data_IF_390504278959
#
_entry.id   IF_390504278959
#
_cell.length_a   1.000
_cell.length_b   1.000
_cell.length_c   1.000
_cell.angle_alpha   90.00
_cell.angle_beta   90.00
_cell.angle_gamma   90.00
#
_symmetry.space_group_name_H-M   'P 1'
#
loop_
_entity.id
_entity.type
_entity.pdbx_description
1 polymer ?
#
# COMPACT_ATOMS: atom_id res chain seq x y z
N UNK A 1 33.21 0.36 -6.14
CA UNK A 1 32.57 0.96 -4.50
C UNK A 1 31.14 0.85 -4.81
N UNK A 2 30.19 -0.25 -4.76
CA UNK A 2 29.38 -0.61 -4.96
C UNK A 2 27.86 0.09 -3.65
N UNK A 3 28.61 1.41 -3.22
CA UNK A 3 27.83 1.83 -2.30
C UNK A 3 26.46 2.10 -2.78
N UNK A 4 25.89 2.66 -4.08
CA UNK A 4 24.60 2.81 -4.37
C UNK A 4 23.94 1.31 -4.85
N UNK A 5 24.48 0.56 -4.92
CA UNK A 5 23.54 -0.65 -5.50
C UNK A 5 22.10 -0.91 -4.44
N UNK A 6 22.41 -0.82 -3.14
CA UNK A 6 20.95 -0.65 -2.73
C UNK A 6 19.86 0.12 -3.07
N UNK A 7 20.53 1.15 -3.32
CA UNK A 7 19.72 2.69 -3.77
C UNK A 7 18.94 2.71 -5.11
N UNK A 8 19.67 2.02 -5.76
CA UNK A 8 19.85 1.82 -7.36
C UNK A 8 18.45 0.45 -7.24
N UNK A 9 18.89 -0.70 -6.82
CA UNK A 9 17.29 -1.19 -6.70
C UNK A 9 16.38 -0.87 -6.52
N UNK A 10 16.29 -0.07 -4.98
CA UNK A 10 15.10 0.72 -4.86
C UNK A 10 14.81 0.98 -5.54
N UNK A 11 15.47 2.35 -6.01
CA UNK A 11 14.83 3.25 -6.86
C UNK A 11 14.07 2.64 -8.16
N UNK A 12 14.47 1.46 -8.83
CA UNK A 12 13.78 0.61 -10.12
C UNK A 12 12.65 0.36 -9.22
N UNK A 13 12.78 -0.53 -8.22
CA UNK A 13 11.39 -1.04 -7.20
C UNK A 13 10.42 -0.18 -7.36
N UNK A 14 10.39 1.37 -7.36
CA UNK A 14 9.78 2.46 -6.82
C UNK A 14 9.52 2.88 -7.98
N UNK A 15 9.89 2.90 -8.78
CA UNK A 15 9.42 2.56 -10.80
C UNK A 15 8.03 1.95 -11.25
N UNK A 16 7.61 0.63 -10.23
CA UNK A 16 6.70 -0.05 -10.92
C UNK A 16 5.16 1.11 -10.34
N UNK A 17 4.39 0.77 -11.27
CA UNK A 17 2.95 0.76 -11.41
C UNK A 17 1.84 0.58 -10.32
N UNK A 18 2.45 -0.51 -9.62
CA UNK A 18 1.61 -0.88 -8.78
C UNK A 18 2.73 -1.23 -7.50
N UNK A 19 2.49 0.18 -7.04
CA UNK A 19 3.41 0.09 -5.37
C UNK A 19 2.20 0.93 -4.53
N UNK A 20 1.67 0.18 -3.40
CA UNK A 20 1.00 0.45 -2.14
C UNK A 20 1.93 1.49 -1.19
N UNK A 21 1.52 1.92 -0.09
CA UNK A 21 2.25 2.15 0.76
C UNK A 21 3.00 1.31 1.68
N UNK A 22 2.63 0.25 1.96
CA UNK A 22 3.05 -0.98 2.37
C UNK A 22 4.07 -1.51 1.63
N UNK A 23 4.03 -1.95 0.12
CA UNK A 23 5.40 -2.13 -0.85
C UNK A 23 6.38 -0.98 -0.88
N UNK A 24 6.03 0.07 -0.61
CA UNK A 24 6.86 1.34 -0.81
C UNK A 24 7.78 1.28 0.84
N UNK A 25 7.06 0.69 1.40
CA UNK A 25 7.87 1.12 3.20
C UNK A 25 8.83 -0.57 3.19
N UNK A 26 8.48 -1.49 2.67
CA UNK A 26 8.98 -2.72 2.28
C UNK A 26 10.57 -2.34 1.39
N UNK A 27 10.20 -1.76 0.56
CA UNK A 27 11.50 -1.31 -0.84
C UNK A 27 12.27 -0.27 0.51
N UNK A 28 11.67 0.13 1.03
CA UNK A 28 12.65 1.71 2.34
C UNK A 28 13.36 0.78 3.23
N UNK A 29 12.93 0.01 3.53
CA UNK A 29 13.45 -1.07 4.89
C UNK A 29 14.80 -1.49 4.10
N UNK A 30 14.36 -2.36 2.94
CA UNK A 30 15.24 -3.06 2.53
C UNK A 30 16.52 -2.19 1.45
N UNK A 31 16.73 -1.18 1.58
CA UNK A 31 17.14 -0.20 1.02
C UNK A 31 18.25 0.18 2.24
N UNK A 32 17.38 0.76 3.33
CA UNK A 32 18.34 0.79 4.34
C UNK A 32 19.02 -0.56 5.13
N UNK A 33 18.33 -1.26 4.74
CA UNK A 33 19.51 -2.28 5.45
C UNK A 33 20.61 -2.57 4.68
N UNK A 34 20.71 -2.49 3.23
CA UNK A 34 21.30 -3.01 2.44
C UNK A 34 22.38 -1.73 2.57
N UNK A 35 22.03 -0.27 2.95
CA UNK A 35 22.79 0.54 3.33
C UNK A 35 23.86 0.38 4.39
N UNK A 36 23.26 0.01 5.31
CA UNK A 36 23.80 -0.56 6.64
C UNK A 36 25.00 -1.99 6.34
N UNK A 37 24.61 -2.50 5.80
CA UNK A 37 25.27 -4.22 5.51
C UNK A 37 26.85 -3.47 4.71
N UNK A 38 26.91 -2.34 3.88
CA UNK A 38 28.29 -2.05 2.97
C UNK A 38 29.01 -0.91 3.77
N UNK A 39 28.07 -0.56 4.73
CA UNK A 39 29.68 0.38 5.79
C UNK A 39 30.60 1.55 4.93
N UNK A 40 30.23 2.03 4.07
CA UNK A 40 31.19 2.59 3.14
C UNK A 40 30.97 4.57 4.01
N UNK A 41 31.57 5.43 3.97
CA UNK A 41 31.25 6.86 4.20
C UNK A 41 29.83 7.28 3.44
N UNK A 42 29.86 6.99 2.39
CA UNK A 42 29.09 7.43 1.54
C UNK A 42 27.45 6.86 1.67
N UNK A 43 27.51 5.23 2.09
CA UNK A 43 26.29 5.14 2.30
C UNK A 43 25.73 5.33 3.94
N UNK A 44 26.76 5.67 4.92
CA UNK A 44 26.37 5.99 6.02
C UNK A 44 25.60 7.35 5.80
N UNK A 45 25.96 8.41 4.96
CA UNK A 45 25.51 9.31 4.84
C UNK A 45 24.34 9.19 4.28
N UNK A 46 23.93 8.76 2.85
CA UNK A 46 22.91 8.13 2.83
C UNK A 46 21.83 7.70 3.36
N UNK A 47 22.31 6.83 4.35
CA UNK A 47 21.32 6.21 5.70
C UNK A 47 20.93 7.05 6.45
N UNK A 48 22.11 8.40 6.70
CA UNK A 48 21.62 9.12 8.23
C UNK A 48 20.38 10.18 7.33
N UNK A 49 20.52 10.57 6.04
CA UNK A 49 19.69 11.05 5.54
C UNK A 49 17.82 10.47 5.35
N UNK A 50 18.40 9.00 5.06
CA UNK A 50 16.85 8.28 5.03
C UNK A 50 16.51 8.51 6.11
N UNK A 51 16.80 7.83 7.53
CA UNK A 51 16.41 8.32 8.65
C UNK A 51 16.19 9.36 9.04
N UNK A 52 16.37 10.52 8.88
CA UNK A 52 15.77 11.65 8.62
C UNK A 52 13.77 11.87 8.18
N UNK A 53 14.38 11.50 6.73
CA UNK A 53 12.96 11.61 6.05
C UNK A 53 11.71 10.32 6.70
N UNK A 54 12.35 9.26 7.34
CA UNK A 54 11.60 8.22 8.11
C UNK A 54 10.56 8.84 9.08
N UNK A 55 11.80 9.69 9.70
CA UNK A 55 10.40 10.25 10.87
C UNK A 55 9.85 11.06 10.24
N UNK A 56 9.82 11.85 9.20
CA UNK A 56 8.84 12.71 8.80
C UNK A 56 7.81 11.56 7.47
N UNK A 57 7.84 10.92 7.23
CA UNK A 57 6.87 9.74 6.83
C UNK A 57 5.89 8.99 8.14
N UNK A 58 6.35 8.62 8.91
CA UNK A 58 6.09 8.07 10.15
C UNK A 58 5.13 9.21 11.01
N UNK A 59 5.27 10.30 10.93
CA UNK A 59 4.47 10.86 11.40
C UNK A 59 2.98 11.18 10.89
N UNK A 60 2.95 10.89 9.38
CA UNK A 60 1.54 10.87 8.74
C UNK A 60 0.85 9.93 8.83
N UNK A 61 -0.04 10.14 9.28
CA UNK A 61 -1.30 9.26 9.63
C UNK A 61 -2.49 8.51 8.36
N UNK A 62 -1.69 8.81 7.57
CA UNK A 62 -2.54 8.06 6.21
C UNK A 62 -1.14 6.89 6.36
N UNK A 63 -0.21 7.02 6.21
CA UNK A 63 0.94 6.05 6.02
C UNK A 63 0.83 4.99 7.33
N UNK A 64 0.86 5.81 8.51
CA UNK A 64 0.58 5.45 9.35
C UNK A 64 -0.46 3.80 9.34
N UNK A 65 -1.61 4.19 9.18
CA UNK A 65 -2.88 3.58 8.74
C UNK A 65 -2.99 2.75 7.84
N UNK A 66 -1.79 2.86 6.83
CA UNK A 66 -1.50 1.86 5.50
C UNK A 66 -0.44 0.78 6.13
N UNK A 67 0.23 0.98 6.38
CA UNK A 67 1.27 -0.18 7.41
C UNK A 67 0.06 -0.46 8.38
N UNK A 68 -0.21 -0.26 9.19
CA UNK A 68 -0.83 -0.90 10.09
C UNK A 68 -1.86 -1.93 9.83
N UNK A 69 -2.23 -1.84 8.53
CA UNK A 69 -3.54 -2.69 7.71
C UNK A 69 -2.37 -3.62 6.78
N UNK A 70 -1.38 -3.67 7.23
CA UNK A 70 -0.02 -4.35 6.40
C UNK A 70 0.31 -5.18 7.09
N UNK A 71 -0.24 -7.00 7.59
CA UNK A 71 0.97 -7.71 8.57
C UNK A 71 2.03 -8.13 8.31
N UNK A 72 2.80 -7.65 6.89
CA UNK A 72 4.05 -7.57 6.71
C UNK A 72 4.98 -6.86 7.22
N UNK A 73 4.52 -5.60 7.92
CA UNK A 73 5.21 -4.43 8.53
C UNK A 73 4.87 -3.54 9.67
N UNK A 74 3.45 -4.17 9.80
CA UNK A 74 2.67 -3.70 11.17
C UNK A 74 3.46 -3.79 12.62
N UNK A 75 4.39 -5.13 12.58
CA UNK A 75 5.26 -5.12 13.33
C UNK A 75 6.47 -4.24 14.20
N UNK A 76 7.02 -3.02 12.77
CA UNK A 76 7.63 -2.14 12.69
C UNK A 76 7.13 -0.81 13.29
N UNK A 77 6.01 -0.59 13.70
CA UNK A 77 5.41 0.36 14.41
C UNK A 77 4.91 0.51 15.55
N UNK A 78 5.57 1.54 16.69
CA UNK A 78 5.46 1.28 17.93
C UNK A 78 4.02 1.49 18.47
N UNK A 79 3.53 1.40 19.68
CA UNK A 79 2.15 1.18 20.26
C UNK A 79 1.79 2.57 20.23
N UNK A 80 2.18 3.60 20.16
CA UNK A 80 2.01 5.45 19.88
C UNK A 80 1.04 5.50 18.48
N UNK A 81 2.24 5.14 17.26
CA UNK A 81 2.01 5.24 15.88
C UNK A 81 1.06 3.96 15.45
N UNK A 82 0.56 3.13 16.17
CA UNK A 82 -0.35 1.82 16.06
C UNK A 82 -1.90 2.71 16.15
N UNK A 83 -1.86 3.33 17.51
CA UNK A 83 -2.88 3.83 18.09
C UNK A 83 -3.40 5.12 17.08
N UNK A 84 -2.49 5.86 16.75
CA UNK A 84 -2.43 7.22 15.48
C UNK A 84 -2.83 6.34 14.30
N UNK A 85 -2.74 5.26 13.85
CA UNK A 85 -2.93 4.73 12.45
C UNK A 85 -4.74 3.79 12.75
N UNK A 86 -5.41 3.89 13.64
CA UNK A 86 -6.19 3.18 14.43
C UNK A 86 -7.17 3.78 14.35
N UNK A 87 -6.83 5.57 14.90
CA UNK A 87 -7.71 6.45 15.22
C UNK A 87 -8.19 7.39 13.79
N UNK A 88 -6.50 7.30 12.77
CA UNK A 88 -7.26 7.53 11.29
C UNK A 88 -8.39 6.94 10.56
N UNK A 89 -7.74 5.35 10.89
CA UNK A 89 -8.89 4.24 10.13
C UNK A 89 -10.49 4.09 11.04
N UNK A 90 -10.42 4.57 11.69
CA UNK A 90 -12.00 5.17 12.59
C UNK A 90 -12.47 6.05 11.73
N UNK A 91 -11.96 7.54 12.00
CA UNK A 91 -12.38 8.35 11.17
C UNK A 91 -13.09 7.99 9.58
N UNK A 92 -11.71 7.36 8.96
CA UNK A 92 -11.86 7.19 7.25
C UNK A 92 -13.48 6.27 7.19
N UNK A 93 -13.40 5.12 8.47
CA UNK A 93 -14.45 4.12 8.24
C UNK A 93 -16.01 5.07 8.54
N UNK A 94 -15.78 6.09 9.56
CA UNK A 94 -16.84 6.93 9.55
C UNK A 94 -17.40 7.66 8.56
N UNK A 95 -16.12 8.36 8.51
CA UNK A 95 -16.38 8.84 6.92
C UNK A 95 -17.05 8.39 5.75
N UNK A 96 -16.69 7.43 5.46
CA UNK A 96 -17.49 5.99 4.36
C UNK A 96 -18.97 5.90 4.71
N UNK A 97 -19.18 5.74 5.76
CA UNK A 97 -20.31 5.48 6.42
C UNK A 97 -21.17 6.34 6.08
N UNK A 98 -21.02 7.97 6.36
CA UNK A 98 -21.83 8.86 6.40
C UNK A 98 -21.71 8.97 4.24
N UNK A 99 -21.19 8.89 3.38
CA UNK A 99 -20.72 8.95 2.40
C UNK A 99 -22.22 8.13 1.67
N UNK A 100 -21.70 6.85 2.16
CA UNK A 100 -23.07 5.73 1.84
C UNK A 100 -24.41 5.91 2.23
N UNK A 101 -24.83 6.48 3.72
CA UNK A 101 -26.05 6.85 4.00
C UNK A 101 -26.78 8.18 3.09
N UNK A 102 -25.31 9.14 2.32
CA UNK A 102 -26.04 10.40 2.12
C UNK A 102 -26.28 9.46 0.80
N UNK A 103 -25.85 9.11 0.01
CA UNK A 103 -25.87 8.59 -1.26
C UNK A 103 -27.34 7.41 -1.60
N UNK A 104 -27.57 6.77 -0.15
CA UNK A 104 -28.91 6.27 -0.45
C UNK A 104 -30.36 6.94 -0.48
N UNK A 105 -30.03 8.39 0.32
CA UNK A 105 -31.21 9.35 0.22
C UNK A 105 -31.61 9.96 -1.41
N UNK A 106 -30.44 9.59 -1.93
CA UNK A 106 -30.83 10.28 -3.77
C UNK A 106 -31.13 9.02 -4.75
N UNK A 107 -31.01 7.80 -4.37
CA UNK A 107 -31.13 6.97 -5.35
C UNK A 107 -31.82 6.27 -4.91
N UNK A 108 -32.85 6.29 -5.29
CA UNK A 108 -34.49 5.53 -5.51
C UNK A 108 -34.58 5.67 -7.16
N UNK A 109 -33.65 4.30 -7.62
CA UNK A 109 -34.30 3.90 -9.01
C UNK A 109 -32.84 3.06 -9.32
N UNK A 110 -33.33 1.54 -9.68
CA UNK A 110 -32.50 0.33 -10.40
C UNK A 110 -31.52 0.06 -10.21
N UNK A 111 -30.99 -0.83 -9.84
CA UNK A 111 -31.50 -2.37 -10.17
C UNK A 111 -30.38 -3.39 -10.11
N UNK A 112 -31.02 -4.38 -10.03
CA UNK A 112 -30.59 -5.93 -9.38
C UNK A 112 -29.80 -6.53 -10.81
N UNK A 113 -28.51 -6.93 -10.01
CA UNK A 113 -28.01 -8.38 -11.22
C UNK A 113 -27.16 -9.11 -9.80
N UNK A 114 -27.65 -10.38 -10.18
CA UNK A 114 -26.81 -11.67 -9.49
C UNK A 114 -26.54 -12.75 -10.60
N UNK A 115 -25.23 -12.72 -10.34
CA UNK A 115 -24.26 -14.00 -11.19
C UNK A 115 -22.85 -13.97 -10.82
N UNK A 116 -22.01 -14.85 -9.79
CA UNK A 116 -21.57 -16.45 -9.77
C UNK A 116 -20.40 -16.50 -10.47
N UNK A 117 -19.28 -16.85 -10.19
CA UNK A 117 -18.39 -18.04 -10.12
C UNK A 117 -17.05 -17.53 -11.13
N UNK A 118 -16.41 -17.96 -10.97
CA UNK A 118 -15.26 -18.69 -10.86
C UNK A 118 -13.83 -18.64 -10.56
N UNK A 119 -13.59 -19.41 -9.55
CA UNK A 119 -11.81 -19.83 -8.96
C UNK A 119 -11.43 -20.21 -10.22
N UNK A 120 -9.81 -19.93 -10.44
CA UNK A 120 -8.84 -20.61 -11.37
C UNK A 120 -7.58 -20.12 -10.08
N UNK A 121 -7.21 -21.13 -9.84
CA UNK A 121 -5.68 -21.41 -9.12
C UNK A 121 -4.39 -21.45 -10.18
N UNK A 122 -3.65 -20.61 -9.97
CA UNK A 122 -2.12 -21.30 -10.24
C UNK A 122 -1.00 -20.83 -8.92
N UNK A 123 -0.55 -22.57 -8.48
CA UNK A 123 0.81 -22.70 -8.09
C UNK A 123 1.83 -21.85 -7.77
N UNK A 124 2.74 -21.41 -7.56
CA UNK A 124 4.39 -21.62 -7.49
C UNK A 124 4.80 -21.75 -6.00
N UNK A 125 5.26 -22.68 -5.53
CA UNK A 125 6.22 -23.06 -5.24
C UNK A 125 7.62 -22.17 -4.92
N UNK A 126 7.54 -21.82 -3.44
CA UNK A 126 8.81 -21.50 -2.70
C UNK A 126 10.00 -21.75 -2.92
N UNK A 127 10.06 -21.06 -3.69
CA UNK A 127 12.19 -21.43 -3.36
C UNK A 127 12.84 -20.70 -2.61
N UNK A 128 12.98 -21.23 -1.86
CA UNK A 128 13.83 -20.62 -0.07
C UNK A 128 15.43 -20.02 -0.71
N UNK A 129 15.58 -19.33 -0.77
CA UNK A 129 16.88 -18.61 -0.91
C UNK A 129 16.76 -17.49 0.68
N UNK A 130 17.89 -18.30 1.46
CA UNK A 130 17.64 -17.61 2.95
C UNK A 130 18.34 -16.17 2.50
N UNK A 131 17.28 -15.17 3.11
CA UNK A 131 17.22 -13.79 2.78
C UNK A 131 17.47 -13.06 4.01
N UNK A 132 18.29 -12.68 4.27
CA UNK A 132 18.96 -11.69 6.06
C UNK A 132 17.83 -10.67 5.71
N UNK A 133 17.22 -10.09 5.23
CA UNK A 133 15.98 -9.32 5.02
C UNK A 133 14.67 -9.85 6.21
N UNK A 134 14.69 -10.83 5.53
CA UNK A 134 13.40 -12.02 6.19
C UNK A 134 13.95 -11.95 8.01
N UNK A 135 14.90 -12.74 8.43
CA UNK A 135 15.40 -12.54 9.38
C UNK A 135 15.43 -11.55 9.75
N UNK A 136 15.74 -10.53 9.69
CA UNK A 136 15.47 -9.39 10.12
C UNK A 136 13.73 -8.57 10.57
N UNK A 137 13.44 -8.81 9.86
CA UNK A 137 11.83 -8.65 9.74
C UNK A 137 11.08 -9.15 10.97
N UNK A 138 11.49 -10.47 11.42
CA UNK A 138 10.95 -11.97 11.71
C UNK A 138 11.90 -11.35 13.17
N UNK A 139 12.84 -10.92 13.29
CA UNK A 139 13.27 -10.47 14.76
C UNK A 139 12.97 -9.06 15.44
N UNK A 140 12.11 -8.45 14.59
CA UNK A 140 11.35 -7.16 14.85
C UNK A 140 9.87 -7.51 15.75
N UNK A 141 9.08 -9.03 15.19
CA UNK A 141 7.86 -9.38 16.02
C UNK A 141 8.07 -10.15 16.88
N UNK A 142 7.48 -9.23 18.22
CA UNK A 142 7.19 -10.25 19.30
C UNK A 142 6.03 -10.49 19.44
N UNK A 143 6.03 -12.36 19.38
CA UNK A 143 4.74 -13.22 19.32
C UNK A 143 4.60 -12.86 20.67
N UNK A 144 3.14 -12.41 20.63
CA UNK A 144 1.69 -12.68 21.52
C UNK A 144 0.86 -13.36 20.93
N UNK A 145 0.91 -14.61 20.88
CA UNK A 145 0.16 -15.36 20.77
C UNK A 145 -0.94 -15.71 21.68
N UNK A 146 -2.26 -14.61 22.23
CA UNK A 146 -3.22 -15.16 23.17
C UNK A 146 -4.45 -15.29 22.38
N UNK A 147 -4.94 -15.49 21.77
CA UNK A 147 -6.11 -16.04 21.04
C UNK A 147 -7.49 -16.07 22.05
N UNK A 148 -7.77 -14.62 22.40
CA UNK A 148 -9.36 -14.67 23.29
C UNK A 148 -10.65 -14.20 22.17
N UNK A 149 -11.52 -15.19 21.88
CA UNK A 149 -12.42 -15.38 20.90
C UNK A 149 -13.41 -14.34 21.77
N UNK A 150 -13.49 -13.18 21.73
CA UNK A 150 -15.04 -12.61 22.51
C UNK A 150 -15.82 -11.99 21.38
N UNK A 151 -17.46 -13.02 21.34
CA UNK A 151 -18.06 -12.42 20.56
C UNK A 151 -18.51 -10.76 20.10
N UNK A 152 -18.68 -10.64 18.71
CA UNK A 152 -19.46 -9.30 17.99
C UNK A 152 -19.93 -8.66 18.73
N UNK A 153 -19.34 -7.31 18.43
CA UNK A 153 -19.71 -6.20 18.85
C UNK A 153 -19.23 -5.27 17.63
N UNK A 154 -20.02 -4.63 16.58
CA UNK A 154 -20.24 -4.05 15.24
C UNK A 154 -19.39 -2.69 15.25
N UNK A 155 -18.69 -2.33 16.11
CA UNK A 155 -17.61 -1.57 16.22
C UNK A 155 -16.10 -1.49 15.75
N UNK A 156 -16.04 -0.92 14.31
CA UNK A 156 -14.64 -1.50 13.23
C UNK A 156 -13.62 -1.04 14.89
N UNK A 157 -13.22 -0.09 15.52
CA UNK A 157 -12.68 0.17 16.64
C UNK A 157 -11.94 -1.41 17.20
N UNK A 158 -13.16 -2.55 17.39
CA UNK A 158 -13.10 -3.51 18.13
C UNK A 158 -12.25 -4.62 17.23
N UNK A 159 -12.45 -4.45 15.54
CA UNK A 159 -11.96 -5.36 14.85
C UNK A 159 -10.10 -5.09 14.87
N UNK A 160 -10.68 -3.49 14.55
CA UNK A 160 -9.23 -3.11 14.63
C UNK A 160 -8.04 -3.39 15.21
N UNK A 161 -8.39 -3.43 16.94
CA UNK A 161 -7.80 -3.90 18.19
C UNK A 161 -8.08 -5.47 17.69
N UNK A 162 -8.16 -6.05 17.62
CA UNK A 162 -7.83 -7.61 17.22
C UNK A 162 -7.18 -8.32 16.27
N UNK A 163 -7.03 -7.27 14.95
CA UNK A 163 -6.62 -7.16 14.44
C UNK A 163 -4.70 -6.38 14.75
N UNK A 164 -4.66 -6.02 15.60
CA UNK A 164 -3.23 -5.73 15.85
C UNK A 164 -2.55 -6.47 16.38
N UNK A 165 -2.91 -7.60 16.46
CA UNK A 165 -1.86 -8.83 16.90
C UNK A 165 -2.09 -10.23 16.16
N UNK A 166 -2.12 -10.01 14.67
CA UNK A 166 -2.28 -10.50 13.57
C UNK A 166 -0.82 -11.34 13.37
N UNK A 167 -1.02 -12.42 12.86
CA UNK A 167 0.25 -12.99 12.68
C UNK A 167 1.29 -12.93 11.33
N UNK A 168 2.45 -12.39 11.56
CA UNK A 168 3.23 -11.45 10.38
C UNK A 168 3.47 -12.36 9.11
N UNK A 169 2.68 -11.80 8.02
CA UNK A 169 3.04 -12.51 6.52
C UNK A 169 4.19 -12.26 6.16
N UNK A 170 5.15 -13.13 5.51
CA UNK A 170 6.19 -13.22 4.49
C UNK A 170 6.23 -11.79 4.08
N UNK A 171 6.90 -11.28 3.64
CA UNK A 171 7.57 -9.84 3.23
C UNK A 171 6.89 -9.87 1.64
N UNK A 172 7.41 -11.29 1.17
CA UNK A 172 7.11 -11.57 -0.59
C UNK A 172 5.58 -11.63 -0.91
N UNK A 173 5.03 -11.75 0.10
CA UNK A 173 3.43 -12.08 0.00
C UNK A 173 2.68 -10.84 -0.83
N UNK A 174 1.86 -11.30 -1.59
CA UNK A 174 1.17 -9.74 -2.35
C UNK A 174 -0.15 -9.23 -1.28
N UNK A 175 -0.07 -8.77 -0.41
CA UNK A 175 -0.66 -7.47 0.27
C UNK A 175 -2.58 -7.92 0.01
N UNK A 176 -2.66 -7.94 -1.63
CA UNK A 176 -3.74 -7.63 -1.91
C UNK A 176 -4.71 -9.02 -1.77
N UNK A 177 -3.86 -10.30 -2.31
CA UNK A 177 -4.47 -11.37 -2.29
C UNK A 177 -4.91 -12.26 -1.12
N UNK A 178 -4.21 -11.27 0.24
CA UNK A 178 -4.15 -11.71 1.07
C UNK A 178 -5.52 -11.04 2.02
N UNK A 179 -5.81 -9.63 1.66
CA UNK A 179 -6.58 -8.99 2.24
C UNK A 179 -8.40 -9.56 1.14
N UNK A 180 -8.27 -10.53 -0.27
CA UNK A 180 -8.98 -10.90 -1.07
C UNK A 180 -9.60 -11.91 -0.37
N UNK A 181 -8.70 -12.90 0.42
CA UNK A 181 -8.98 -14.03 1.22
C UNK A 181 -10.27 -13.82 2.13
N UNK A 182 -9.72 -12.60 2.97
CA UNK A 182 -10.39 -11.87 4.26
C UNK A 182 -11.76 -11.92 4.07
N UNK A 183 -12.02 -11.54 2.62
CA UNK A 183 -13.25 -10.82 2.58
C UNK A 183 -14.38 -11.14 3.21
N UNK A 184 -14.70 -12.31 3.33
CA UNK A 184 -16.13 -13.15 3.96
C UNK A 184 -15.37 -13.04 5.57
N UNK A 185 -14.26 -13.38 6.22
CA UNK A 185 -14.20 -12.93 7.44
C UNK A 185 -14.04 -11.57 8.06
N UNK A 186 -13.67 -10.55 7.47
CA UNK A 186 -13.63 -9.55 7.81
C UNK A 186 -13.86 -8.59 6.71
N UNK A 187 -15.42 -8.69 6.76
CA UNK A 187 -15.31 -7.66 5.61
C UNK A 187 -15.81 -6.13 5.45
N UNK A 188 -15.55 -6.03 7.00
CA UNK A 188 -15.44 -4.61 7.09
C UNK A 188 -13.87 -3.87 6.90
N UNK A 189 -13.19 -4.70 7.80
CA UNK A 189 -11.68 -4.67 7.34
C UNK A 189 -11.37 -4.19 6.29
N UNK A 190 -11.73 -5.14 5.08
CA UNK A 190 -11.63 -5.64 3.89
C UNK A 190 -12.42 -4.40 2.59
N UNK A 191 -13.30 -3.85 3.11
CA UNK A 191 -13.59 -2.63 2.46
C UNK A 191 -12.67 -1.05 3.25
N UNK A 192 -12.25 -1.33 4.24
CA UNK A 192 -11.52 -0.06 4.61
C UNK A 192 -9.88 -0.41 4.07
N UNK A 193 -9.72 -1.27 4.24
CA UNK A 193 -8.40 -2.21 3.65
C UNK A 193 -7.92 -1.24 2.06
N UNK A 194 -9.13 -2.02 0.83
CA UNK A 194 -8.83 -1.59 -0.16
C UNK A 194 -9.04 0.11 -0.63
N UNK A 195 -9.69 1.08 0.40
CA UNK A 195 -9.56 2.33 0.55
C UNK A 195 -8.34 2.79 1.05
N UNK A 196 -7.50 2.30 1.55
CA UNK A 196 -6.37 2.48 2.36
C UNK A 196 -5.06 2.22 1.21
N UNK A 197 -5.57 1.33 0.95
CA UNK A 197 -3.99 0.61 0.41
C UNK A 197 -4.32 1.26 -1.11
N UNK A 198 -5.26 1.56 -1.57
CA UNK A 198 -5.41 1.85 -3.22
C UNK A 198 -4.55 3.75 -2.82
N UNK A 199 -4.21 4.30 -1.84
CA UNK A 199 -3.37 5.53 -2.10
C UNK A 199 -2.11 5.21 -2.93
N UNK A 200 -1.83 6.02 -3.91
CA UNK A 200 -0.56 5.81 -4.53
C UNK A 200 0.75 5.82 -3.60
N UNK A 201 1.71 5.36 -3.59
CA UNK A 201 2.91 5.05 -2.65
C UNK A 201 3.80 6.07 -3.47
N UNK A 202 3.61 6.60 -5.41
CA UNK A 202 4.93 6.88 -5.70
C UNK A 202 4.30 8.26 -6.95
N UNK A 203 4.25 9.53 -7.82
CA UNK A 203 3.60 9.72 -8.71
C UNK A 203 4.31 9.43 -10.42
N UNK A 204 4.85 8.33 -10.32
CA UNK A 204 5.79 7.62 -11.36
C UNK A 204 5.27 6.96 -12.43
N UNK A 205 3.68 6.89 -11.95
CA UNK A 205 2.95 6.23 -13.02
C UNK A 205 2.07 7.61 -14.04
N UNK A 206 1.64 8.37 -13.05
CA UNK A 206 1.42 9.40 -13.73
C UNK A 206 2.46 10.09 -14.57
N UNK A 207 3.50 10.61 -14.48
CA UNK A 207 4.83 10.81 -14.90
C UNK A 207 5.10 10.28 -15.97
N UNK A 208 5.31 8.76 -16.25
CA UNK A 208 5.61 7.64 -17.03
C UNK A 208 4.31 8.30 -18.27
N UNK A 209 3.10 8.10 -17.98
CA UNK A 209 1.86 8.32 -18.90
C UNK A 209 1.71 10.03 -19.32
N UNK A 210 2.41 10.59 -18.92
CA UNK A 210 2.91 12.25 -19.35
C UNK A 210 3.78 11.89 -20.63
N UNK A 211 5.01 11.33 -19.77
CA UNK A 211 6.55 11.21 -20.41
C UNK A 211 6.68 10.90 -21.95
N UNK A 212 5.43 9.54 -21.82
CA UNK A 212 5.57 8.63 -23.19
C UNK A 212 4.51 8.89 -24.29
N UNK A 213 3.70 9.83 -24.02
CA UNK A 213 2.62 9.89 -24.86
C UNK A 213 2.24 11.82 -25.13
N UNK A 214 2.51 12.43 -24.15
CA UNK A 214 2.10 13.85 -23.99
C UNK A 214 3.42 14.64 -24.66
N UNK A 215 4.07 14.43 -24.20
CA UNK A 215 5.48 15.17 -24.85
C UNK A 215 5.92 15.30 -26.34
N UNK A 216 5.07 14.40 -26.99
CA UNK A 216 4.93 14.33 -28.67
C UNK A 216 3.88 15.48 -29.21
N UNK A 217 2.87 15.46 -28.13
CA UNK A 217 1.61 16.40 -28.30
C UNK A 217 1.90 17.61 -27.85
N UNK A 218 2.59 17.84 -26.81
CA UNK A 218 2.77 18.97 -26.09
C UNK A 218 4.61 19.76 -26.51
N UNK A 219 5.02 19.29 -27.79
CA UNK A 219 6.30 20.17 -27.82
C UNK A 219 6.11 21.92 -28.22
N UNK A 220 6.70 22.38 -28.00
CA UNK A 220 6.14 24.24 -28.20
C UNK A 220 6.09 24.34 -29.68
N UNK A 221 6.74 23.99 -30.81
CA UNK A 221 6.83 23.82 -32.06
C UNK A 221 5.57 23.09 -32.52
N UNK A 222 5.05 22.16 -31.72
CA UNK A 222 3.46 21.73 -32.83
C UNK A 222 2.10 21.87 -31.76
N UNK A 223 1.45 21.75 -32.29
CA UNK A 223 0.08 22.21 -31.67
C UNK A 223 -0.39 22.71 -30.33
N UNK A 224 -1.20 23.63 -29.96
CA UNK A 224 -2.00 24.61 -29.09
C UNK A 224 -2.99 23.66 -28.77
N UNK A 225 -2.68 22.33 -28.09
CA UNK A 225 -4.54 21.75 -27.90
C UNK A 225 -5.09 22.43 -27.01
N UNK A 226 -6.28 22.76 -26.65
CA UNK A 226 -6.87 23.10 -25.82
C UNK A 226 -7.06 22.06 -24.51
N UNK A 227 -7.05 23.06 -23.57
CA UNK A 227 -6.81 21.77 -21.77
C UNK A 227 -8.12 20.81 -22.42
N UNK A 228 -9.34 20.85 -22.51
CA UNK A 228 -10.14 20.21 -22.35
C UNK A 228 -10.15 18.91 -23.13
N UNK A 229 -9.50 18.94 -24.76
CA UNK A 229 -9.08 17.95 -25.69
C UNK A 229 -7.89 17.56 -25.51
N UNK A 230 -6.77 17.87 -24.31
CA UNK A 230 -5.72 17.06 -23.75
C UNK A 230 -6.20 16.28 -22.65
N UNK A 231 -6.99 16.90 -21.85
CA UNK A 231 -8.03 15.50 -20.33
C UNK A 231 -8.72 14.86 -21.00
N UNK A 232 -9.30 14.94 -22.50
CA UNK A 232 -10.23 13.75 -23.15
C UNK A 232 -9.36 12.97 -23.58
N UNK A 233 -8.01 13.30 -24.31
CA UNK A 233 -6.80 12.20 -24.83
C UNK A 233 -6.53 11.28 -23.71
N UNK A 234 -6.14 12.06 -22.56
CA UNK A 234 -5.93 11.76 -21.18
C UNK A 234 -6.52 10.22 -20.57
N UNK A 235 -7.32 10.65 -20.04
CA UNK A 235 -8.93 9.83 -20.12
C UNK A 235 -9.05 8.40 -21.32
N UNK A 236 -9.31 9.06 -22.64
CA UNK A 236 -9.41 7.69 -23.31
C UNK A 236 -7.93 6.91 -23.13
N UNK A 237 -6.74 7.03 -22.86
CA UNK A 237 -5.37 6.56 -23.17
C UNK A 237 -5.63 6.59 -21.40
N UNK A 238 -5.79 6.81 -20.65
CA UNK A 238 -5.49 5.88 -19.51
C UNK A 238 -6.63 4.78 -19.40
N UNK A 239 -7.76 4.80 -19.51
CA UNK A 239 -8.60 3.60 -20.01
C UNK A 239 -8.49 2.47 -20.75
N UNK A 240 -7.90 3.02 -21.98
CA UNK A 240 -7.10 1.94 -22.90
C UNK A 240 -6.53 0.62 -22.30
N UNK A 241 -5.93 1.08 -21.21
CA UNK A 241 -4.83 0.44 -20.01
C UNK A 241 -5.67 -0.56 -19.16
N UNK A 242 -6.81 -0.16 -18.97
CA UNK A 242 -7.42 -1.19 -18.09
C UNK A 242 -8.54 -1.90 -18.62
N UNK A 243 -9.09 -1.96 -20.43
CA UNK A 243 -10.07 -2.65 -20.75
C UNK A 243 -8.87 -3.80 -21.72
N UNK A 244 -8.04 -4.34 -21.54
CA UNK A 244 -7.48 -5.52 -22.03
C UNK A 244 -6.96 -6.86 -20.33
#
# INVERSE_FOLDING_TARGET
VDALTPVKIATLALQKQDINLGDFYGVWLKASHGLQSNGSILAKQILKSMKQREVLLLKNPVFLAAIFLDPRYQCMLNESDKNTGIDHLVKTWKCMIQIQDDVYQTDDVNNSATASNNVDSPDNTTETTDDGFELFLSSQSSVSSNRSDTNISNDISISLHNFKDVERLHYKTNILTFWESQKHEKSDLYKLANVVLAVPATQVSVERSFSSGIKFILSDLRTSLSANLLDAIMIVRSNTKFMK
#
